data_IF_500701023511
#
_entry.id   IF_500701023511
#
_cell.length_a   1.000
_cell.length_b   1.000
_cell.length_c   1.000
_cell.angle_alpha   90.00
_cell.angle_beta   90.00
_cell.angle_gamma   90.00
#
_symmetry.space_group_name_H-M   'P 1'
#
loop_
_entity.id
_entity.type
_entity.pdbx_description
1 polymer ?
#
# COMPACT_ATOMS: atom_id res chain seq x y z
N UNK A 1 13.66 -4.41 15.47
CA UNK A 1 13.35 -4.95 13.98
C UNK A 1 12.39 -5.81 13.72
N UNK A 2 12.42 -6.99 14.21
CA UNK A 2 10.84 -7.57 14.49
C UNK A 2 9.44 -6.96 14.18
N UNK A 3 9.07 -6.00 14.65
CA UNK A 3 7.96 -5.43 14.72
C UNK A 3 7.57 -4.51 13.54
N UNK A 4 8.15 -3.79 13.03
CA UNK A 4 7.73 -3.35 11.68
C UNK A 4 7.65 -4.16 10.66
N UNK A 5 8.90 -5.43 10.59
CA UNK A 5 8.28 -6.63 9.71
C UNK A 5 7.02 -7.15 9.68
N UNK A 6 6.85 -7.38 11.19
CA UNK A 6 5.48 -7.96 11.57
C UNK A 6 4.53 -6.77 11.02
N UNK A 7 4.13 -5.96 11.48
CA UNK A 7 3.58 -4.69 11.33
C UNK A 7 2.94 -4.47 9.50
N UNK A 8 3.99 -5.07 8.62
CA UNK A 8 4.29 -5.12 7.43
C UNK A 8 3.43 -6.24 6.74
N UNK A 9 3.56 -7.26 7.51
CA UNK A 9 3.40 -8.58 7.19
C UNK A 9 1.83 -8.55 7.81
N UNK A 10 1.28 -8.07 8.74
CA UNK A 10 0.10 -7.96 8.74
C UNK A 10 -0.51 -7.41 8.44
N UNK A 11 -0.37 -5.91 7.45
CA UNK A 11 -1.33 -4.85 7.05
C UNK A 11 -1.06 -5.84 5.25
N UNK A 12 -0.08 -6.66 5.19
CA UNK A 12 0.10 -7.45 3.43
C UNK A 12 -1.08 -8.30 3.27
N UNK A 13 -1.32 -9.18 4.53
CA UNK A 13 -2.65 -10.38 4.83
C UNK A 13 -3.32 -9.23 4.32
N UNK A 14 -3.76 -8.14 4.93
CA UNK A 14 -5.00 -7.34 4.76
C UNK A 14 -5.71 -6.81 3.65
N UNK A 15 -4.76 -6.49 2.79
CA UNK A 15 -4.94 -5.70 1.30
C UNK A 15 -6.46 -6.75 0.75
N UNK A 16 -7.22 -5.66 0.78
CA UNK A 16 -8.57 -6.74 -0.23
C UNK A 16 -8.42 -6.76 -1.30
N UNK A 17 -8.98 -7.67 -1.99
CA UNK A 17 -8.54 -7.91 -4.17
C UNK A 17 -9.88 -7.35 -4.96
N UNK A 18 -11.02 -6.80 -3.88
CA UNK A 18 -12.33 -6.81 -4.53
C UNK A 18 -12.89 -5.57 -4.47
N UNK A 19 -13.54 -4.65 -5.33
CA UNK A 19 -13.79 -2.99 -5.37
C UNK A 19 -15.32 -3.13 -4.04
N UNK A 20 -15.11 -2.78 -3.25
CA UNK A 20 -16.41 -2.49 -2.35
C UNK A 20 -15.98 -1.13 -1.55
N UNK A 21 -17.31 -0.58 -1.16
CA UNK A 21 -17.22 0.53 -0.93
C UNK A 21 -16.05 0.79 1.12
N UNK A 22 -16.45 -0.79 1.70
CA UNK A 22 -15.50 -1.14 2.60
C UNK A 22 -13.94 -1.19 2.50
N UNK A 23 -13.98 -1.82 1.59
CA UNK A 23 -12.47 -2.51 0.58
C UNK A 23 -11.84 -0.91 0.52
N UNK A 24 -12.46 -0.11 0.20
CA UNK A 24 -12.16 1.38 -0.71
C UNK A 24 -11.50 1.86 0.55
N UNK A 25 -12.29 1.93 1.73
CA UNK A 25 -11.62 2.91 3.13
C UNK A 25 -10.73 1.17 3.65
N UNK A 26 -10.81 0.45 3.83
CA UNK A 26 -9.99 -0.51 4.50
C UNK A 26 -8.01 -0.27 3.76
N UNK A 27 -8.24 -0.27 2.45
CA UNK A 27 -7.29 0.09 1.82
C UNK A 27 -6.13 1.50 1.93
N UNK A 28 -7.37 2.63 2.08
CA UNK A 28 -6.89 3.99 2.41
C UNK A 28 -6.41 3.66 4.43
N UNK A 29 -6.65 3.23 4.86
CA UNK A 29 -6.13 2.79 6.53
C UNK A 29 -5.35 1.82 5.98
N UNK A 30 -4.70 0.66 5.30
CA UNK A 30 -3.31 0.13 4.90
C UNK A 30 -2.66 0.93 4.37
N UNK A 31 -3.01 1.93 3.41
CA UNK A 31 -1.47 2.94 3.12
C UNK A 31 -1.18 3.85 3.79
N UNK A 32 -1.97 4.31 4.64
CA UNK A 32 -1.59 5.70 5.48
C UNK A 32 -0.68 4.28 6.73
N UNK A 33 -1.65 3.82 7.45
CA UNK A 33 -0.73 2.66 8.51
C UNK A 33 1.08 2.35 8.00
N UNK A 34 1.17 2.14 6.31
CA UNK A 34 2.06 1.98 5.55
C UNK A 34 2.91 3.05 5.52
N UNK A 35 2.20 3.86 5.47
CA UNK A 35 3.32 5.20 5.31
C UNK A 35 3.91 5.88 6.47
N UNK A 36 3.16 5.23 7.89
CA UNK A 36 3.96 5.26 8.93
C UNK A 36 5.11 4.52 9.19
N UNK A 37 4.99 3.41 8.65
CA UNK A 37 5.63 2.26 8.90
C UNK A 37 7.14 2.64 8.28
N UNK A 38 6.58 3.32 6.91
CA UNK A 38 8.12 3.76 6.00
C UNK A 38 8.82 4.89 7.01
N UNK A 39 7.98 5.76 7.63
CA UNK A 39 8.18 7.00 8.15
C UNK A 39 9.49 6.37 9.55
N UNK A 40 8.99 5.49 10.30
CA UNK A 40 10.00 4.39 10.98
C UNK A 40 11.24 4.01 10.64
N UNK A 41 11.12 3.54 9.12
CA UNK A 41 11.91 2.67 8.29
C UNK A 41 12.95 4.04 8.07
N UNK A 42 12.78 5.07 7.48
CA UNK A 42 13.57 6.51 6.94
C UNK A 42 14.13 6.70 8.62
N UNK A 43 13.66 6.75 9.51
CA UNK A 43 14.05 6.93 10.87
C UNK A 43 15.42 6.38 11.16
N UNK A 44 15.67 5.40 10.26
CA UNK A 44 16.84 4.44 10.71
C UNK A 44 17.87 4.61 9.55
N UNK A 45 18.93 5.07 10.02
CA UNK A 45 20.06 5.78 8.84
C UNK A 45 20.19 4.42 7.99
N UNK A 46 20.51 3.31 8.29
CA UNK A 46 20.27 2.22 7.33
C UNK A 46 19.32 2.45 6.44
N UNK A 47 18.65 2.47 6.03
CA UNK A 47 17.28 2.37 5.55
C UNK A 47 16.49 3.49 4.64
N UNK A 48 17.52 4.76 5.24
CA UNK A 48 16.95 6.17 4.77
C UNK A 48 17.10 6.46 3.31
N UNK A 49 17.81 5.46 2.59
CA UNK A 49 18.15 5.72 1.34
C UNK A 49 17.16 4.88 0.29
N UNK A 50 16.66 3.96 1.06
CA UNK A 50 15.95 3.32 0.39
C UNK A 50 14.61 2.97 0.73
N UNK A 51 13.81 3.78 1.69
CA UNK A 51 12.49 4.39 2.25
C UNK A 51 12.40 5.28 1.42
N UNK A 52 12.93 5.79 0.49
CA UNK A 52 12.46 7.19 -0.51
C UNK A 52 11.23 6.74 -1.59
N UNK A 53 11.82 5.35 -2.25
CA UNK A 53 11.73 4.75 -3.27
C UNK A 53 10.12 4.45 -3.16
N UNK A 54 9.74 3.84 -1.41
CA UNK A 54 8.36 3.24 -1.32
C UNK A 54 7.72 4.44 -1.06
N UNK A 55 7.78 5.83 -0.20
CA UNK A 55 7.38 6.92 -0.56
C UNK A 55 6.51 7.09 -1.99
N UNK A 56 7.43 7.17 -2.47
CA UNK A 56 7.27 7.67 -4.00
C UNK A 56 5.86 7.05 -5.20
N UNK A 57 6.36 5.50 -4.53
CA UNK A 57 5.23 4.72 -5.20
C UNK A 57 3.99 4.85 -4.50
N UNK A 58 3.69 5.36 -2.91
CA UNK A 58 2.14 5.45 -2.40
C UNK A 58 1.50 6.34 -3.06
N UNK A 59 2.11 7.41 -4.02
CA UNK A 59 1.16 8.87 -4.60
C UNK A 59 0.26 8.01 -5.88
N UNK A 60 1.17 7.11 -7.07
CA UNK A 60 0.18 6.60 -7.82
C UNK A 60 -0.57 5.58 -7.49
N UNK A 61 -0.02 4.94 -6.42
CA UNK A 61 -0.97 3.73 -5.48
C UNK A 61 -2.49 4.43 -5.14
N UNK A 62 -2.64 5.75 -4.45
CA UNK A 62 -3.48 6.30 -3.87
C UNK A 62 -4.34 7.37 -5.44
N UNK A 63 -3.75 7.39 -6.26
CA UNK A 63 -4.26 7.92 -7.36
C UNK A 63 -5.34 6.58 -8.07
N UNK A 64 -4.64 5.86 -7.95
CA UNK A 64 -5.51 4.51 -8.56
C UNK A 64 -6.48 4.29 -7.29
N UNK A 65 -6.33 3.46 -6.77
CA UNK A 65 -7.67 3.58 -5.72
C UNK A 65 -8.46 5.06 -5.66
N UNK A 66 -7.70 6.17 -5.79
CA UNK A 66 -8.95 7.31 -5.90
C UNK A 66 -9.91 6.84 -7.56
N UNK A 67 -9.27 6.70 -8.39
CA UNK A 67 -10.03 6.44 -9.90
C UNK A 67 -10.73 5.01 -9.87
N UNK A 68 -9.74 4.39 -9.03
CA UNK A 68 -11.10 3.08 -8.87
C UNK A 68 -12.81 3.36 -8.39
N UNK A 69 -12.66 4.45 -7.30
CA UNK A 69 -13.74 4.68 -7.23
C UNK A 69 -14.54 6.24 -7.63
N UNK A 70 -14.09 6.38 -8.96
CA UNK A 70 -14.87 6.94 -9.64
C UNK A 70 -16.38 7.41 -9.78
N UNK A 71 -17.38 7.71 -9.89
CA UNK A 71 -18.37 7.43 -10.18
C UNK A 71 -18.67 7.50 -11.87
N UNK A 72 -18.00 7.91 -12.67
CA UNK A 72 -18.27 7.58 -13.76
C UNK A 72 -17.61 6.69 -14.88
N UNK A 73 -16.61 5.90 -13.61
CA UNK A 73 -16.04 4.45 -13.92
C UNK A 73 -17.16 3.67 -13.88
N UNK A 74 -17.08 2.32 -14.89
CA UNK A 74 -18.43 1.57 -14.98
C UNK A 74 -18.06 0.44 -13.85
N UNK A 75 -18.83 -0.97 -12.86
CA UNK A 75 -18.13 -1.61 -12.06
C UNK A 75 -17.24 -2.52 -12.51
N UNK A 76 -16.92 -2.82 -13.85
CA UNK A 76 -15.43 -3.67 -14.10
C UNK A 76 -14.17 -2.71 -14.09
N UNK A 77 -14.29 -1.57 -14.76
CA UNK A 77 -13.29 -0.59 -14.71
C UNK A 77 -13.11 -0.54 -13.17
N UNK A 78 -13.81 -0.30 -12.43
CA UNK A 78 -13.59 0.21 -10.71
C UNK A 78 -12.82 -1.67 -10.20
N UNK A 79 -13.12 -2.71 -10.47
CA UNK A 79 -12.80 -4.01 -9.93
C UNK A 79 -11.57 -3.88 -10.50
N UNK A 80 -10.68 -3.64 -12.11
CA UNK A 80 -9.78 -4.00 -12.42
C UNK A 80 -8.67 -2.81 -11.93
N UNK A 81 -8.59 -1.40 -11.64
CA UNK A 81 -8.36 -0.37 -10.95
C UNK A 81 -8.12 -0.48 -9.88
N UNK A 82 -9.31 -1.58 -8.89
CA UNK A 82 -9.03 -1.86 -7.36
C UNK A 82 -7.75 -2.73 -7.08
N UNK A 83 -7.75 -3.69 -8.09
CA UNK A 83 -7.00 -5.31 -8.11
C UNK A 83 -5.67 -4.30 -8.60
N UNK A 84 -4.92 -3.27 -9.64
CA UNK A 84 -4.05 -2.40 -9.84
C UNK A 84 -3.56 -2.30 -8.66
N UNK A 85 -4.02 -1.51 -8.10
CA UNK A 85 -3.63 -0.72 -6.94
C UNK A 85 -3.93 -1.48 -5.56
N UNK A 86 -4.19 -2.75 -4.92
CA UNK A 86 -3.90 -3.67 -4.52
C UNK A 86 -2.45 -4.03 -4.65
N UNK A 87 -2.71 -4.72 -5.96
CA UNK A 87 -1.04 -5.51 -6.59
C UNK A 87 -0.04 -4.26 -6.32
N UNK A 88 0.08 -3.27 -7.09
CA UNK A 88 0.83 -2.29 -6.75
C UNK A 88 1.47 -2.29 -4.91
N UNK A 89 0.77 -2.06 -4.18
CA UNK A 89 0.66 -1.74 -3.05
C UNK A 89 1.64 -3.21 -2.21
N UNK A 90 1.07 -4.50 -2.92
CA UNK A 90 1.22 -5.66 -2.24
C UNK A 90 2.93 -5.89 -2.46
N UNK A 91 3.30 -5.33 -3.74
CA UNK A 91 4.17 -5.77 -4.14
C UNK A 91 5.66 -4.86 -4.01
N UNK A 92 4.98 -3.28 -3.34
CA UNK A 92 5.99 -2.28 -2.84
C UNK A 92 5.72 -2.56 -1.24
N UNK A 93 4.76 -3.27 -0.53
CA UNK A 93 5.23 -3.54 0.89
C UNK A 93 5.84 -4.91 1.25
N UNK A 94 5.76 -5.89 -0.06
CA UNK A 94 6.95 -7.09 -0.19
C UNK A 94 8.37 -6.15 -0.31
N UNK A 95 8.21 -5.97 -1.24
CA UNK A 95 10.52 -5.03 -1.32
C UNK A 95 10.31 -4.33 -0.32
N UNK A 96 9.88 -3.97 0.39
CA UNK A 96 9.99 -2.98 1.84
C UNK A 96 10.52 -4.10 3.04
N UNK A 97 9.36 -5.01 3.46
CA UNK A 97 9.87 -6.39 4.15
C UNK A 97 11.04 -7.09 3.60
N UNK A 98 11.70 -7.13 2.85
CA UNK A 98 12.70 -7.95 1.60
C UNK A 98 14.26 -7.28 2.49
N UNK A 99 13.72 -5.83 2.53
CA UNK A 99 14.82 -4.78 2.80
C UNK A 99 15.14 -5.06 4.70
N UNK A 100 14.20 -5.81 5.29
CA UNK A 100 14.26 -5.73 6.96
C UNK A 100 15.19 -7.05 7.05
N UNK A 101 15.21 -8.30 5.93
CA UNK A 101 15.78 -9.64 6.32
C UNK A 101 17.23 -9.60 6.10
#
# INVERSE_FOLDING_TARGET
>A
MNEIAQTLQDLFNRIPRRHTADNVKEIYSIVDAYEDQLKLLEADSRYEAQAAQFFDALDPIRATIKKSNDPKAGKKAKDVLFDEASGALKDSMEEAMQLLQ
#
